data_IF_247307198958
#
_entry.id   IF_247307198958
#
_cell.length_a   1.000
_cell.length_b   1.000
_cell.length_c   1.000
_cell.angle_alpha   90.00
_cell.angle_beta   90.00
_cell.angle_gamma   90.00
#
_symmetry.space_group_name_H-M   'P 1'
#
loop_
_entity.id
_entity.type
_entity.pdbx_description
1 polymer ?
#
# COMPACT_ATOMS: atom_id res chain seq x y z
N UNK A 1 3.28 -3.94 -36.22
CA UNK A 1 2.45 -4.38 -35.74
C UNK A 1 3.82 -4.86 -34.57
N UNK A 2 5.06 -4.98 -34.63
CA UNK A 2 5.65 -4.28 -33.66
C UNK A 2 6.11 -3.38 -33.35
N UNK A 3 6.27 -2.05 -34.06
CA UNK A 3 6.03 -0.88 -34.28
C UNK A 3 5.28 0.25 -33.16
N UNK A 4 3.79 -0.76 -33.18
CA UNK A 4 2.94 -0.40 -32.23
C UNK A 4 2.66 -0.49 -30.69
N UNK A 5 3.27 -1.91 -30.25
CA UNK A 5 3.65 -2.08 -29.23
C UNK A 5 4.47 -1.31 -28.20
N UNK A 6 6.03 -1.38 -29.38
CA UNK A 6 6.98 -0.62 -28.81
C UNK A 6 6.64 0.80 -28.17
N UNK A 7 5.92 1.56 -29.17
CA UNK A 7 5.30 3.15 -28.82
C UNK A 7 4.28 3.03 -27.79
N UNK A 8 3.60 2.22 -27.74
CA UNK A 8 2.46 1.80 -26.88
C UNK A 8 3.66 1.91 -25.30
N UNK A 9 4.68 0.55 -25.49
CA UNK A 9 5.31 0.39 -24.03
C UNK A 9 6.49 1.37 -23.51
N UNK A 10 6.94 2.72 -24.64
CA UNK A 10 7.67 3.69 -24.54
C UNK A 10 7.18 4.56 -23.74
N UNK A 11 6.01 4.85 -24.10
CA UNK A 11 4.50 6.17 -23.45
C UNK A 11 3.93 5.53 -22.25
N UNK A 12 3.48 4.46 -21.89
CA UNK A 12 2.69 3.82 -20.84
C UNK A 12 3.45 3.10 -20.00
N UNK A 13 4.70 2.66 -20.34
CA UNK A 13 5.59 1.54 -19.44
C UNK A 13 5.47 2.35 -18.13
N UNK A 14 6.01 3.54 -17.64
CA UNK A 14 5.69 4.26 -16.30
C UNK A 14 4.67 4.30 -15.64
N UNK A 15 3.88 4.14 -15.87
CA UNK A 15 1.91 4.61 -15.91
C UNK A 15 1.91 2.52 -15.19
N UNK A 16 1.81 1.83 -15.56
CA UNK A 16 1.82 0.61 -15.97
C UNK A 16 2.72 0.11 -14.71
N UNK A 17 3.86 0.46 -14.55
CA UNK A 17 4.73 0.50 -13.03
C UNK A 17 4.46 0.84 -12.07
N UNK A 18 3.72 2.32 -12.22
CA UNK A 18 3.52 2.77 -10.96
C UNK A 18 1.75 2.12 -10.44
N UNK A 19 1.09 1.52 -11.44
CA UNK A 19 0.24 1.40 -10.82
C UNK A 19 0.39 -0.21 -10.48
N UNK A 20 1.41 -1.06 -10.46
CA UNK A 20 1.85 -2.14 -10.26
C UNK A 20 2.77 -1.88 -8.89
N UNK A 21 3.20 -0.90 -8.45
CA UNK A 21 3.30 -0.25 -7.22
C UNK A 21 2.61 0.52 -6.08
N UNK A 22 1.77 1.01 -7.05
CA UNK A 22 0.51 1.19 -5.74
C UNK A 22 -0.37 0.31 -5.28
N UNK A 23 -0.70 -0.54 -6.22
CA UNK A 23 -1.32 -1.84 -5.87
C UNK A 23 -0.79 -2.58 -4.88
N UNK A 24 0.72 -2.77 -4.64
CA UNK A 24 1.55 -3.24 -3.41
C UNK A 24 1.08 -2.12 -2.17
N UNK A 25 1.41 -1.44 -2.31
CA UNK A 25 0.61 -0.19 -1.17
C UNK A 25 -0.46 -0.35 -0.67
N UNK A 26 -1.36 -0.28 -1.65
CA UNK A 26 -2.67 -0.73 -1.24
C UNK A 26 -3.23 -2.01 -0.85
N UNK A 27 -2.38 -2.94 -1.11
CA UNK A 27 -2.02 -4.32 -0.35
C UNK A 27 -1.63 -4.54 0.88
N UNK A 28 -1.06 -3.48 1.11
CA UNK A 28 -0.25 -3.40 2.59
C UNK A 28 -1.49 -2.91 3.70
N UNK A 29 -1.91 -1.69 3.66
CA UNK A 29 -3.01 -0.78 3.90
C UNK A 29 -4.26 -2.41 4.10
N UNK A 30 -4.62 -2.77 3.44
CA UNK A 30 -5.76 -4.17 3.26
C UNK A 30 -5.17 -4.99 4.56
N UNK A 31 -3.90 -5.27 4.44
CA UNK A 31 -3.82 -6.43 5.61
C UNK A 31 -3.77 -5.53 7.06
N UNK A 32 -3.86 -4.62 6.93
CA UNK A 32 -3.71 -4.35 8.33
C UNK A 32 -5.58 -3.72 8.53
N UNK A 33 -6.00 -3.26 7.71
CA UNK A 33 -7.41 -2.99 7.47
C UNK A 33 -7.93 -4.23 7.70
N UNK A 34 -7.66 -5.77 7.12
CA UNK A 34 -8.35 -6.91 7.34
C UNK A 34 -8.15 -8.12 9.05
N UNK A 35 -7.34 -6.87 9.66
CA UNK A 35 -7.10 -7.24 11.30
C UNK A 35 -7.64 -6.51 12.10
N UNK A 36 -8.86 -5.41 11.40
CA UNK A 36 -9.74 -4.12 12.22
C UNK A 36 -8.48 -3.34 12.35
N UNK A 37 -7.14 -3.04 11.82
CA UNK A 37 -6.37 -1.90 12.46
C UNK A 37 -6.31 -0.43 11.50
N UNK A 38 -6.87 0.51 11.67
CA UNK A 38 -6.39 1.50 10.70
C UNK A 38 -5.51 2.49 10.74
N UNK A 39 -4.44 1.41 10.56
CA UNK A 39 -3.03 1.86 10.63
C UNK A 39 -2.64 2.84 9.45
N UNK A 40 -1.79 3.70 9.10
CA UNK A 40 -1.72 4.72 8.10
C UNK A 40 -0.15 5.08 7.84
N UNK A 41 1.06 4.16 8.66
CA UNK A 41 2.09 4.34 8.45
C UNK A 41 2.96 4.03 7.17
N UNK A 42 2.33 3.22 6.23
CA UNK A 42 2.45 2.22 5.09
C UNK A 42 3.40 3.40 4.12
N UNK A 43 3.00 4.83 4.10
CA UNK A 43 4.03 5.72 3.15
C UNK A 43 5.34 5.98 4.13
N UNK A 44 5.43 5.69 5.39
CA UNK A 44 6.87 5.89 5.95
C UNK A 44 7.35 4.22 6.17
N UNK A 45 6.54 3.11 5.88
CA UNK A 45 7.51 2.14 5.53
C UNK A 45 8.05 1.88 3.95
N UNK A 46 6.99 2.63 3.35
CA UNK A 46 7.95 2.81 1.90
C UNK A 46 8.72 3.24 1.82
N UNK A 47 9.06 4.82 2.48
CA UNK A 47 9.98 5.60 2.45
C UNK A 47 11.25 4.57 3.45
N UNK A 48 11.29 4.24 3.89
CA UNK A 48 12.76 3.36 5.01
C UNK A 48 13.15 2.36 3.76
N UNK A 49 12.00 1.48 3.25
CA UNK A 49 12.45 0.58 2.17
C UNK A 49 13.21 1.27 0.86
N UNK A 50 12.63 1.95 0.58
CA UNK A 50 13.18 2.70 -0.58
C UNK A 50 14.36 3.65 -0.27
N UNK A 51 14.90 4.06 0.66
CA UNK A 51 16.15 4.90 1.15
C UNK A 51 16.90 3.03 1.68
N UNK A 52 16.52 2.10 1.98
CA UNK A 52 18.05 1.58 2.59
C UNK A 52 18.35 0.94 1.55
N UNK A 53 16.84 0.57 0.54
CA UNK A 53 17.38 -0.35 -0.66
C UNK A 53 18.61 0.50 -1.57
N UNK A 54 18.02 1.85 -1.98
CA UNK A 54 18.75 2.75 -2.83
C UNK A 54 20.45 2.78 -2.38
N UNK A 55 20.83 3.69 -1.01
CA UNK A 55 21.52 3.81 -0.16
C UNK A 55 22.74 2.28 -0.19
N UNK A 56 22.06 1.13 0.19
CA UNK A 56 22.84 -0.50 -0.15
C UNK A 56 23.53 -0.48 -1.44
N UNK A 57 22.63 0.08 -2.59
CA UNK A 57 22.74 -0.48 -4.41
C UNK A 57 23.93 0.53 -4.48
N UNK A 58 23.66 1.89 -3.83
CA UNK A 58 24.64 3.03 -4.83
C UNK A 58 25.99 3.16 -3.80
N UNK A 59 25.90 2.83 -2.17
CA UNK A 59 27.11 3.04 -1.65
C UNK A 59 27.97 1.80 -1.24
N UNK A 60 27.28 0.55 -1.53
CA UNK A 60 27.77 -0.70 -0.74
C UNK A 60 27.67 -1.54 -2.01
N UNK A 61 27.35 -1.29 -3.34
CA UNK A 61 27.36 -2.19 -4.68
C UNK A 61 26.21 -3.82 -4.19
N UNK A 62 25.82 -3.81 -3.77
CA UNK A 62 24.52 -4.75 -3.16
C UNK A 62 24.05 -5.23 -4.93
N UNK A 63 23.67 -6.48 -4.85
CA UNK A 63 22.95 -7.03 -5.85
C UNK A 63 21.25 -6.52 -5.37
N UNK A 64 20.04 -6.35 -7.12
CA UNK A 64 19.11 -5.82 -6.60
C UNK A 64 18.39 -6.99 -5.69
N UNK A 65 18.30 -8.38 -5.98
CA UNK A 65 17.31 -9.39 -5.18
C UNK A 65 17.87 -8.69 -3.39
N UNK A 66 19.13 -8.67 -3.06
CA UNK A 66 19.86 -8.62 -1.73
C UNK A 66 19.07 -7.05 -1.20
N UNK A 67 19.39 -6.24 -1.95
CA UNK A 67 18.54 -4.84 -1.67
C UNK A 67 17.32 -5.06 -1.32
N UNK A 68 16.40 -5.79 -2.67
CA UNK A 68 14.75 -5.94 -2.12
C UNK A 68 14.47 -6.76 -0.67
N UNK A 69 15.48 -7.79 -0.56
CA UNK A 69 15.35 -8.38 1.10
C UNK A 69 15.02 -7.44 2.37
N UNK A 70 16.80 -6.74 1.90
CA UNK A 70 16.76 -5.62 2.95
C UNK A 70 15.63 -4.13 3.29
N UNK A 71 15.58 -4.23 1.62
CA UNK A 71 14.48 -3.17 1.99
C UNK A 71 12.87 -3.44 2.16
N UNK A 72 12.56 -4.87 2.11
CA UNK A 72 11.25 -5.81 3.10
C UNK A 72 11.88 -5.79 4.39
N UNK A 73 12.79 -6.07 4.96
CA UNK A 73 13.12 -6.42 6.07
C UNK A 73 12.97 -5.14 7.37
N UNK A 74 13.82 -4.16 6.95
CA UNK A 74 14.05 -2.82 7.61
C UNK A 74 12.72 -2.26 8.37
N UNK A 75 11.75 -2.16 7.34
CA UNK A 75 10.52 -1.60 7.79
C UNK A 75 9.91 -2.61 8.78
N UNK A 76 9.80 -4.01 8.29
CA UNK A 76 9.29 -5.07 9.34
C UNK A 76 10.04 -4.61 10.54
N UNK A 77 11.45 -4.79 10.70
CA UNK A 77 11.72 -4.38 11.82
C UNK A 77 11.21 -2.95 12.65
N UNK A 78 11.53 -2.04 11.73
CA UNK A 78 10.94 -0.93 12.32
C UNK A 78 9.58 -0.80 12.63
N UNK A 79 8.84 -1.70 12.17
CA UNK A 79 7.24 -1.94 12.76
C UNK A 79 7.31 -2.89 13.67
N UNK A 80 8.03 -3.28 13.81
CA UNK A 80 8.03 -4.15 15.49
C UNK A 80 8.19 -4.01 16.55
N UNK A 81 9.20 -2.73 16.39
CA UNK A 81 10.02 -2.14 17.16
C UNK A 81 8.69 -0.93 17.87
N UNK A 82 7.99 -0.23 16.91
CA UNK A 82 7.30 0.82 16.81
C UNK A 82 5.98 0.58 17.18
N UNK A 83 5.31 -1.20 16.54
CA UNK A 83 3.89 -1.63 16.71
C UNK A 83 3.72 -1.61 18.45
N UNK A 84 4.79 -2.04 19.04
CA UNK A 84 4.81 -2.41 20.46
C UNK A 84 4.00 -1.31 21.43
N UNK A 85 4.30 -0.33 21.20
CA UNK A 85 3.77 0.97 22.26
C UNK A 85 2.41 1.57 21.34
N UNK A 86 2.37 1.13 19.64
CA UNK A 86 1.17 1.62 18.74
C UNK A 86 -0.09 1.00 19.07
N UNK A 87 -0.04 -0.74 18.81
CA UNK A 87 -0.91 -1.06 18.45
C UNK A 87 -1.88 -1.69 20.16
N UNK A 88 -1.58 -0.74 21.28
CA UNK A 88 -1.95 -0.72 22.36
C UNK A 88 -3.30 0.54 22.43
N UNK A 89 -3.13 1.31 21.45
CA UNK A 89 -4.34 2.40 20.64
C UNK A 89 -5.18 1.57 19.63
N UNK A 90 -6.69 2.24 19.75
CA UNK A 90 -7.28 1.71 19.04
C UNK A 90 -8.11 2.76 18.21
N UNK A 91 -8.53 2.08 16.73
CA UNK A 91 -9.26 3.14 15.92
C UNK A 91 -8.76 4.30 15.48
N UNK A 92 -9.34 5.45 15.75
CA UNK A 92 -8.90 6.73 14.95
C UNK A 92 -7.55 7.15 15.83
N UNK A 93 -7.25 6.68 17.51
CA UNK A 93 -6.28 7.04 18.10
C UNK A 93 -4.78 6.54 17.55
N UNK A 94 -5.21 5.15 17.08
CA UNK A 94 -3.79 4.56 16.37
C UNK A 94 -3.43 4.89 15.16
N UNK A 95 -4.80 5.29 14.37
CA UNK A 95 -4.60 6.29 12.79
C UNK A 95 -3.27 7.35 12.89
N UNK A 96 -3.64 8.46 14.08
CA UNK A 96 -3.12 9.44 14.37
C UNK A 96 -2.00 9.19 14.75
N UNK A 97 -1.50 8.13 15.96
CA UNK A 97 0.25 7.75 16.73
C UNK A 97 0.80 7.10 15.22
N UNK A 98 -0.13 6.68 14.12
CA UNK A 98 0.99 6.02 12.78
C UNK A 98 1.38 7.25 11.99
N UNK A 99 0.64 8.48 11.19
CA UNK A 99 0.55 9.48 10.96
C UNK A 99 1.77 9.96 11.78
N UNK A 100 1.54 10.63 12.75
CA UNK A 100 2.97 11.08 13.86
C UNK A 100 4.07 10.17 13.41
N UNK A 101 4.12 9.01 13.43
CA UNK A 101 5.39 8.25 12.89
C UNK A 101 5.49 8.70 11.96
N UNK A 102 4.44 8.78 10.79
CA UNK A 102 5.34 8.59 9.35
C UNK A 102 5.92 9.86 9.11
N UNK A 103 5.37 11.14 9.75
CA UNK A 103 5.98 12.39 10.13
C UNK A 103 7.45 12.66 10.88
N UNK A 104 7.21 12.01 12.00
CA UNK A 104 8.48 11.45 12.06
C UNK A 104 9.96 10.81 11.49
N UNK A 105 9.27 9.91 10.71
CA UNK A 105 10.39 9.21 9.56
C UNK A 105 10.63 10.00 8.64
N UNK A 106 9.91 10.92 7.80
CA UNK A 106 10.09 11.72 6.80
C UNK A 106 10.90 13.46 7.46
N UNK A 107 10.87 13.58 8.76
CA UNK A 107 12.22 14.33 9.34
C UNK A 107 13.05 13.83 9.54
N UNK A 108 13.06 12.80 9.85
CA UNK A 108 14.25 11.90 10.22
C UNK A 108 15.25 11.93 8.72
N UNK A 109 14.87 11.83 7.87
CA UNK A 109 14.79 11.39 6.31
C UNK A 109 15.55 13.11 5.48
N UNK A 110 14.83 13.69 6.33
CA UNK A 110 15.11 15.12 5.61
C UNK A 110 16.53 15.75 7.09
N UNK A 111 16.99 15.27 7.94
CA UNK A 111 17.82 15.98 8.40
C UNK A 111 19.58 14.95 8.11
N UNK A 112 19.11 13.88 7.58
CA UNK A 112 19.90 12.79 7.67
C UNK A 112 20.69 13.44 6.17
N UNK A 113 21.13 14.32 6.19
CA UNK A 113 21.41 15.35 4.58
C UNK A 113 22.65 14.15 4.21
N UNK A 114 23.33 13.83 4.82
CA UNK A 114 24.74 13.04 4.80
C UNK A 114 24.45 11.37 3.85
N UNK A 115 22.90 11.18 4.39
CA UNK A 115 23.05 9.49 3.95
C UNK A 115 21.78 10.09 2.43
N UNK A 116 21.12 10.52 2.98
CA UNK A 116 19.91 10.41 2.00
C UNK A 116 19.84 11.68 0.86
N UNK A 117 20.90 12.63 0.98
CA UNK A 117 20.55 13.52 0.42
C UNK A 117 19.65 15.16 1.43
N UNK A 118 18.89 14.86 2.38
CA UNK A 118 18.47 15.12 2.69
C UNK A 118 16.79 15.90 2.17
N UNK A 119 16.76 17.40 2.08
CA UNK A 119 15.94 17.71 1.02
C UNK A 119 15.55 17.70 -0.30
N UNK A 120 16.82 17.76 -1.09
CA UNK A 120 16.92 17.66 -2.27
C UNK A 120 16.90 15.89 -2.95
N UNK A 121 16.85 14.67 -1.74
CA UNK A 121 16.86 13.56 -2.01
C UNK A 121 17.88 12.70 -2.76
N UNK A 122 17.67 11.54 -2.76
CA UNK A 122 18.19 11.15 -3.79
C UNK A 122 18.24 10.79 -5.07
N UNK A 123 19.48 11.13 -5.69
CA UNK A 123 19.60 11.01 -7.11
C UNK A 123 20.83 9.97 -7.55
N UNK A 124 20.02 9.48 -9.18
CA UNK A 124 21.54 8.52 -9.61
C UNK A 124 21.03 7.01 -8.97
N UNK A 125 19.96 6.62 -8.35
CA UNK A 125 19.50 5.64 -8.40
C UNK A 125 19.28 4.09 -9.52
N UNK A 126 20.27 3.44 -9.48
CA UNK A 126 20.32 2.74 -10.43
C UNK A 126 18.92 2.10 -10.77
N UNK A 127 18.78 1.99 -12.31
CA UNK A 127 17.72 1.71 -12.85
C UNK A 127 17.76 0.22 -12.85
N UNK A 128 16.99 -0.35 -11.40
CA UNK A 128 17.00 -2.10 -11.63
C UNK A 128 15.69 -2.76 -11.75
N UNK A 129 14.28 -1.90 -11.42
CA UNK A 129 13.31 -2.35 -11.64
C UNK A 129 13.34 -2.07 -13.49
N UNK A 130 12.46 -3.52 -13.60
CA UNK A 130 11.94 -3.99 -14.74
C UNK A 130 10.48 -4.53 -14.79
N UNK A 131 9.66 -4.20 -15.55
CA UNK A 131 8.30 -4.58 -15.60
C UNK A 131 7.81 -6.03 -15.07
N UNK A 132 8.71 -6.90 -15.22
CA UNK A 132 8.30 -8.50 -14.51
C UNK A 132 8.37 -8.35 -12.85
N UNK A 133 9.24 -7.69 -12.62
CA UNK A 133 9.63 -7.15 -11.13
C UNK A 133 8.75 -7.20 -10.52
N UNK A 134 8.20 -6.13 -11.02
CA UNK A 134 6.75 -5.25 -10.33
C UNK A 134 5.44 -6.44 -10.40
N UNK A 135 5.01 -7.23 -11.97
CA UNK A 135 4.60 -7.93 -12.05
C UNK A 135 4.82 -9.23 -11.30
N UNK A 136 5.99 -9.70 -10.90
CA UNK A 136 6.15 -10.85 -10.13
C UNK A 136 5.80 -10.41 -8.80
N UNK A 137 5.95 -9.02 -8.13
CA UNK A 137 6.00 -8.72 -6.97
C UNK A 137 4.75 -8.56 -6.35
N UNK A 138 3.66 -8.32 -7.77
CA UNK A 138 2.20 -7.76 -7.10
C UNK A 138 1.21 -9.57 -7.58
N UNK A 139 1.92 -10.49 -8.18
CA UNK A 139 1.77 -11.88 -8.07
C UNK A 139 1.46 -12.35 -6.78
N UNK A 140 3.37 -12.47 -6.24
CA UNK A 140 3.48 -13.46 -5.50
C UNK A 140 2.44 -12.98 -4.34
N UNK A 141 2.55 -11.49 -3.89
CA UNK A 141 2.00 -10.95 -3.06
C UNK A 141 0.51 -11.12 -2.47
N UNK A 142 -0.51 -11.32 -3.38
CA UNK A 142 -1.73 -11.57 -4.14
C UNK A 142 -1.67 -12.71 -3.64
N UNK A 143 -0.87 -13.80 -4.14
CA UNK A 143 -1.30 -14.93 -3.77
C UNK A 143 -0.76 -15.25 -2.21
N UNK A 144 0.01 -14.66 -1.88
CA UNK A 144 0.23 -15.03 0.09
C UNK A 144 -0.66 -14.08 0.18
N UNK A 145 -1.24 -13.79 -0.08
CA UNK A 145 -1.99 -12.80 0.93
C UNK A 145 -3.87 -13.66 0.77
N UNK A 146 -4.18 -14.12 -0.40
CA UNK A 146 -5.11 -15.55 -0.97
C UNK A 146 -4.69 -16.33 0.28
N UNK A 147 -3.39 -16.62 0.20
CA UNK A 147 -2.93 -17.92 0.73
C UNK A 147 -3.55 -17.71 2.57
N UNK A 148 -3.06 -16.38 2.71
CA UNK A 148 -3.14 -16.24 4.51
C UNK A 148 -4.68 -16.18 4.44
N UNK A 149 -5.37 -15.24 3.69
CA UNK A 149 -6.65 -15.55 4.19
C UNK A 149 -7.15 -16.51 4.42
N UNK A 150 -7.29 -17.87 3.68
CA UNK A 150 -7.54 -19.10 3.63
C UNK A 150 -7.12 -20.05 4.81
N UNK A 151 -5.84 -19.55 5.83
CA UNK A 151 -5.29 -19.77 6.62
C UNK A 151 -5.77 -19.99 8.30
N UNK A 152 -5.81 -20.07 8.87
CA UNK A 152 -5.56 -20.16 11.06
C UNK A 152 -5.49 -18.92 10.97
N UNK A 153 -4.40 -18.21 10.51
CA UNK A 153 -3.92 -16.47 10.92
C UNK A 153 -5.36 -15.61 10.38
N UNK A 154 -5.57 -15.93 8.77
CA UNK A 154 -6.76 -14.97 8.42
C UNK A 154 -8.10 -15.20 8.75
N UNK A 155 -8.19 -16.55 9.53
CA UNK A 155 -9.64 -16.06 10.11
C UNK A 155 -9.36 -15.67 11.74
N UNK A 156 -8.34 -15.54 12.42
CA UNK A 156 -8.10 -14.76 13.39
C UNK A 156 -8.39 -13.54 12.97
N UNK A 157 -7.61 -12.73 12.03
CA UNK A 157 -7.60 -11.82 11.77
C UNK A 157 -9.44 -11.13 11.18
N UNK A 158 -9.87 -12.08 11.09
CA UNK A 158 -11.39 -12.12 10.10
C UNK A 158 -12.01 -11.74 12.09
N UNK A 159 -12.17 -12.83 12.94
CA UNK A 159 -12.48 -12.80 14.40
C UNK A 159 -12.16 -11.42 15.18
N UNK A 160 -11.17 -11.07 15.33
CA UNK A 160 -10.38 -9.84 15.66
C UNK A 160 -10.96 -8.78 14.91
N UNK A 161 -11.31 -8.43 13.99
CA UNK A 161 -11.83 -7.38 12.66
C UNK A 161 -13.15 -6.89 13.27
N UNK A 162 -14.35 -7.99 13.42
CA UNK A 162 -15.38 -8.45 13.94
C UNK A 162 -15.63 -7.58 15.64
N UNK A 163 -14.76 -8.38 16.23
CA UNK A 163 -14.97 -8.10 17.88
C UNK A 163 -13.48 -8.35 18.13
N UNK A 164 -12.76 -7.68 18.75
CA UNK A 164 -11.51 -7.70 19.74
C UNK A 164 -11.72 -8.68 20.93
N UNK A 165 -12.40 -7.59 21.60
CA UNK A 165 -12.75 -8.59 23.04
C UNK A 165 -13.14 -9.93 23.15
N UNK A 166 -14.12 -10.43 22.13
CA UNK A 166 -14.68 -11.04 21.46
C UNK A 166 -13.75 -12.42 21.29
N UNK A 167 -13.08 -11.76 20.51
CA UNK A 167 -11.80 -12.83 19.54
C UNK A 167 -10.62 -13.35 20.81
N UNK A 168 -10.34 -12.38 21.64
CA UNK A 168 -9.34 -12.68 22.90
C UNK A 168 -10.12 -13.42 23.85
N UNK A 169 -11.63 -13.46 24.45
CA UNK A 169 -12.40 -14.33 25.10
C UNK A 169 -12.52 -16.05 24.43
N UNK A 170 -12.04 -15.78 23.49
CA UNK A 170 -11.84 -17.11 22.91
C UNK A 170 -10.24 -17.84 22.00
N UNK A 171 -9.73 -17.04 23.26
CA UNK A 171 -8.18 -17.42 23.05
C UNK A 171 -7.45 -17.39 22.00
N UNK A 172 -7.52 -16.17 21.01
CA UNK A 172 -6.94 -15.65 20.06
C UNK A 172 -5.97 -14.44 20.74
N UNK A 173 -4.72 -14.49 20.54
CA UNK A 173 -3.43 -13.87 20.38
C UNK A 173 -4.16 -12.67 20.01
N UNK A 174 -4.32 -11.78 20.11
CA UNK A 174 -4.86 -10.86 19.29
C UNK A 174 -4.03 -9.44 19.46
N UNK A 175 -2.80 -9.44 20.15
CA UNK A 175 -1.77 -8.37 20.10
C UNK A 175 -0.47 -9.01 18.99
N UNK A 176 -0.31 -10.24 19.15
CA UNK A 176 0.59 -11.14 18.30
C UNK A 176 0.25 -11.17 16.45
N UNK A 177 -1.51 -11.32 16.55
CA UNK A 177 -2.25 -10.94 15.29
C UNK A 177 -2.09 -9.65 14.57
N UNK A 178 -1.95 -8.71 15.79
CA UNK A 178 -2.37 -7.49 15.28
C UNK A 178 -0.75 -7.00 14.81
N UNK A 179 0.22 -7.46 15.85
CA UNK A 179 1.34 -7.44 15.17
C UNK A 179 2.03 -8.07 13.82
N UNK A 180 1.98 -9.09 13.69
CA UNK A 180 2.00 -9.75 12.22
C UNK A 180 1.61 -8.68 11.00
N UNK A 181 0.36 -8.59 11.45
CA UNK A 181 -0.52 -8.36 10.15
C UNK A 181 0.43 -6.04 9.99
N UNK A 182 0.68 -5.86 11.14
CA UNK A 182 1.60 -4.69 11.04
C UNK A 182 2.64 -4.18 10.69
N UNK A 183 3.23 -5.83 10.78
CA UNK A 183 5.06 -6.65 10.04
C UNK A 183 4.62 -6.81 8.82
N UNK A 184 3.69 -7.57 8.38
CA UNK A 184 3.70 -7.73 7.02
C UNK A 184 2.97 -6.91 6.28
N UNK A 185 2.20 -5.44 6.15
CA UNK A 185 1.92 -4.42 5.82
C UNK A 185 3.17 -3.91 5.65
N UNK A 186 3.96 -4.00 6.61
CA UNK A 186 5.62 -3.01 6.68
C UNK A 186 6.16 -3.59 5.52
N UNK A 187 6.10 -4.66 5.60
CA UNK A 187 7.12 -5.55 4.26
C UNK A 187 6.82 -5.23 2.53
N UNK A 188 5.50 -5.37 2.67
CA UNK A 188 5.26 -5.44 1.65
C UNK A 188 5.12 -3.74 0.68
N UNK A 189 4.58 -2.71 1.76
CA UNK A 189 5.01 -1.40 1.89
C UNK A 189 6.56 -0.90 1.83
N UNK A 190 7.58 -1.85 1.96
CA UNK A 190 9.27 -1.52 1.80
C UNK A 190 9.39 -2.32 0.50
N UNK A 191 8.55 -3.39 -0.36
CA UNK A 191 8.80 -4.02 -1.28
C UNK A 191 8.48 -2.51 -2.46
N UNK A 192 7.21 -1.85 -2.27
CA UNK A 192 6.92 -1.08 -3.10
C UNK A 192 7.80 0.05 -3.36
N UNK A 193 8.42 0.24 -2.01
CA UNK A 193 9.47 1.43 -1.91
C UNK A 193 10.38 1.28 -2.66
N UNK A 194 10.51 0.09 -2.76
CA UNK A 194 12.32 -0.64 -3.10
C UNK A 194 12.28 -0.55 -4.79
N UNK A 195 10.69 -1.35 -4.98
CA UNK A 195 10.34 -1.18 -6.46
C UNK A 195 10.24 0.22 -7.51
N UNK A 196 9.50 1.14 -6.95
CA UNK A 196 9.58 2.38 -6.73
C UNK A 196 10.65 3.62 -6.78
N UNK A 197 11.58 3.21 -6.37
CA UNK A 197 12.70 4.02 -5.62
C UNK A 197 13.82 3.50 -7.36
N UNK A 198 14.01 2.18 -7.29
CA UNK A 198 14.75 1.45 -8.82
C UNK A 198 14.11 1.95 -10.14
N UNK A 199 12.39 2.61 -10.24
CA UNK A 199 11.90 2.93 -11.11
C UNK A 199 12.37 4.23 -11.25
N UNK A 200 12.19 5.09 -10.19
CA UNK A 200 11.99 6.35 -10.45
C UNK A 200 13.61 7.21 -10.48
N UNK A 201 14.25 6.56 -10.69
CA UNK A 201 15.79 6.93 -10.42
C UNK A 201 15.98 8.33 -9.11
N UNK A 202 14.97 8.60 -8.51
CA UNK A 202 15.12 9.93 -7.79
C UNK A 202 14.03 9.11 -6.82
N UNK A 203 14.21 9.83 -5.35
CA UNK A 203 13.29 9.47 -4.28
C UNK A 203 13.49 11.04 -3.44
N UNK A 204 12.58 11.59 -3.06
CA UNK A 204 12.10 12.80 -2.09
C UNK A 204 11.90 12.47 -0.96
N UNK A 205 12.32 13.23 0.26
CA UNK A 205 11.43 13.11 1.21
C UNK A 205 10.09 13.01 1.28
N UNK A 206 9.32 14.25 0.17
CA UNK A 206 7.97 14.50 0.72
C UNK A 206 7.23 13.17 -0.38
N UNK A 207 7.64 12.55 -0.86
CA UNK A 207 6.75 11.47 -1.56
C UNK A 207 6.32 10.54 -0.72
N UNK A 208 6.79 10.30 0.96
CA UNK A 208 6.48 9.49 2.18
C UNK A 208 5.89 10.00 2.97
N UNK A 209 5.37 11.27 3.03
CA UNK A 209 4.61 12.31 4.29
C UNK A 209 2.95 11.70 3.88
N UNK A 210 2.59 12.56 4.74
CA UNK A 210 0.76 12.42 5.22
C UNK A 210 0.07 12.07 4.11
N UNK A 211 -0.22 12.76 2.90
CA UNK A 211 -0.90 12.84 1.74
C UNK A 211 -0.71 11.34 0.86
N UNK A 212 0.56 10.84 0.79
CA UNK A 212 0.55 10.15 0.40
C UNK A 212 0.12 8.93 1.13
N UNK A 213 0.02 9.02 2.59
CA UNK A 213 -0.24 7.84 3.70
C UNK A 213 -1.81 8.30 3.18
N UNK A 214 -2.43 8.95 2.99
CA UNK A 214 -3.65 9.10 2.73
C UNK A 214 -4.25 8.70 1.56
N UNK A 215 -3.44 8.95 0.39
CA UNK A 215 -3.76 8.55 -1.04
C UNK A 215 -3.96 6.88 -1.47
N UNK A 216 -2.56 6.06 0.07
CA UNK A 216 -2.88 4.82 -0.07
C UNK A 216 -3.99 3.99 0.33
N UNK A 217 -4.40 4.89 1.42
CA UNK A 217 -5.74 4.49 2.17
C UNK A 217 -6.98 4.67 1.49
N UNK A 218 -7.07 5.46 0.76
CA UNK A 218 -8.09 5.83 -0.47
C UNK A 218 -8.17 5.00 -1.64
N UNK A 219 -7.18 4.55 -1.68
CA UNK A 219 -6.87 3.50 -3.03
C UNK A 219 -7.50 2.02 -2.49
N UNK A 220 -7.22 2.10 -1.27
CA UNK A 220 -7.34 0.86 -0.83
C UNK A 220 -9.32 0.57 0.27
N UNK A 221 -9.88 1.75 0.23
CA UNK A 221 -11.19 2.18 0.96
C UNK A 221 -12.02 2.31 -0.35
N UNK A 222 -11.80 3.17 -1.38
CA UNK A 222 -12.28 2.79 -2.84
C UNK A 222 -12.45 1.43 -3.66
N UNK A 223 -11.58 0.54 -3.27
CA UNK A 223 -11.35 -0.55 -4.28
C UNK A 223 -12.37 -1.11 -3.54
N UNK A 224 -12.70 -1.74 -1.89
CA UNK A 224 -13.21 -2.36 -1.03
C UNK A 224 -12.40 -2.61 -0.09
N UNK A 225 -12.55 -3.26 0.87
CA UNK A 225 -11.74 -3.89 2.13
C UNK A 225 -12.62 -5.35 1.97
N UNK A 226 -13.13 -5.59 1.82
CA UNK A 226 -13.67 -7.14 1.75
C UNK A 226 -13.72 -7.93 0.58
N UNK A 227 -12.73 -7.43 -0.18
CA UNK A 227 -11.97 -8.41 -1.49
C UNK A 227 -10.76 -8.30 -1.81
N UNK A 228 -9.57 -9.13 -1.86
CA UNK A 228 -8.39 -8.93 -2.10
C UNK A 228 -8.04 -8.02 -3.31
N UNK A 229 -9.11 -8.04 -4.53
CA UNK A 229 -8.41 -7.63 -5.86
C UNK A 229 -9.26 -6.25 -6.11
N UNK A 230 -10.44 -5.80 -4.78
CA UNK A 230 -10.93 -4.55 -4.65
C UNK A 230 -9.57 -3.58 -4.22
N UNK A 231 -9.02 -3.75 -3.42
CA UNK A 231 -7.51 -2.66 -3.67
C UNK A 231 -6.76 -2.22 -4.85
N UNK A 232 -6.38 -3.61 -5.71
CA UNK A 232 -5.99 -3.37 -6.44
C UNK A 232 -6.63 -2.57 -7.39
N UNK A 233 -7.83 -2.71 -7.42
CA UNK A 233 -8.87 -2.16 -8.55
C UNK A 233 -8.63 -0.50 -7.98
N UNK A 234 -8.60 0.05 -6.72
CA UNK A 234 -8.69 0.99 -6.33
C UNK A 234 -7.03 1.86 -6.53
N UNK A 235 -6.30 1.00 -6.39
CA UNK A 235 -4.80 1.67 -7.00
C UNK A 235 -4.84 2.19 -8.43
N UNK A 236 -5.61 0.82 -9.29
CA UNK A 236 -5.67 1.34 -10.75
C UNK A 236 -6.38 2.67 -10.96
N UNK A 237 -7.74 2.73 -10.51
CA UNK A 237 -8.58 3.88 -10.50
C UNK A 237 -7.76 5.08 -9.91
N UNK A 238 -7.02 5.29 -9.08
CA UNK A 238 -6.67 6.47 -8.56
C UNK A 238 -5.24 6.99 -9.34
N UNK A 239 -4.62 5.79 -9.71
CA UNK A 239 -3.25 6.11 -10.78
C UNK A 239 -3.76 6.27 -12.11
N UNK A 240 -4.73 5.84 -12.47
CA UNK A 240 -5.21 6.46 -14.06
C UNK A 240 -5.72 7.59 -14.01
N UNK A 241 -6.46 7.84 -13.29
CA UNK A 241 -7.65 9.12 -12.79
C UNK A 241 -6.68 10.37 -13.27
N UNK A 242 -6.06 10.94 -12.61
CA UNK A 242 -4.75 12.14 -13.06
C UNK A 242 -4.35 11.81 -14.44
N UNK A 243 -3.98 10.96 -15.14
CA UNK A 243 -3.99 10.58 -16.19
C UNK A 243 -4.98 10.89 -17.69
N UNK A 244 -6.59 10.60 -17.12
CA UNK A 244 -7.41 10.74 -17.86
C UNK A 244 -7.64 12.14 -17.93
N UNK A 245 -6.89 12.77 -16.98
CA UNK A 245 -7.32 14.49 -16.23
C UNK A 245 -6.34 15.13 -16.65
N UNK A 246 -5.43 14.74 -17.23
CA UNK A 246 -4.36 15.44 -18.07
C UNK A 246 -4.44 16.56 -19.17
N UNK A 247 -5.97 16.45 -20.28
CA UNK A 247 -6.32 17.22 -21.13
C UNK A 247 -6.64 18.19 -19.66
N UNK A 248 -7.18 18.40 -18.89
CA UNK A 248 -7.85 19.51 -17.63
C UNK A 248 -6.49 19.92 -16.83
N UNK A 249 -4.96 20.32 -17.08
CA UNK A 249 -3.84 20.56 -16.26
C UNK A 249 -4.23 21.57 -15.49
N UNK A 250 -5.04 22.36 -15.85
CA UNK A 250 -5.02 23.43 -14.46
C UNK A 250 -6.06 23.19 -13.67
N UNK A 251 -7.18 22.74 -13.72
CA UNK A 251 -7.82 21.88 -12.60
C UNK A 251 -7.90 20.73 -12.36
N UNK A 252 -6.63 20.06 -12.33
CA UNK A 252 -6.09 18.83 -11.96
C UNK A 252 -6.15 18.69 -10.73
N UNK A 253 -5.78 19.45 -9.66
CA UNK A 253 -5.88 19.28 -8.15
C UNK A 253 -7.45 18.96 -7.89
N UNK A 254 -8.17 20.14 -7.87
CA UNK A 254 -9.66 20.50 -7.93
C UNK A 254 -10.18 19.08 -8.25
N UNK A 255 -9.93 18.67 -9.70
CA UNK A 255 -10.61 17.67 -10.08
C UNK A 255 -10.41 16.12 -9.45
N UNK A 256 -9.12 16.26 -9.12
CA UNK A 256 -8.85 14.83 -8.50
C UNK A 256 -9.59 14.81 -6.91
N UNK A 257 -9.75 15.84 -6.07
CA UNK A 257 -10.20 15.80 -4.59
C UNK A 257 -11.70 15.92 -4.83
N UNK A 258 -12.72 16.42 -5.74
CA UNK A 258 -13.74 16.46 -5.95
C UNK A 258 -14.14 15.25 -6.45
N UNK A 259 -13.38 14.59 -7.13
CA UNK A 259 -14.00 13.11 -7.53
C UNK A 259 -13.67 12.42 -6.47
N UNK A 260 -12.90 11.74 -5.45
CA UNK A 260 -12.33 11.59 -4.09
C UNK A 260 -13.27 11.38 -3.11
N UNK A 261 -14.26 12.67 -3.08
CA UNK A 261 -15.04 13.13 -2.50
C UNK A 261 -16.45 12.66 -2.74
N UNK A 262 -16.56 12.59 -4.43
CA UNK A 262 -17.85 11.83 -4.74
C UNK A 262 -18.01 10.38 -4.73
N UNK A 263 -16.88 9.49 -5.03
CA UNK A 263 -16.58 8.42 -5.09
C UNK A 263 -16.52 8.12 -3.27
N UNK A 264 -16.14 8.66 -2.36
CA UNK A 264 -16.64 8.52 -1.23
C UNK A 264 -18.09 8.32 -0.68
N UNK A 265 -18.72 9.20 -1.00
CA UNK A 265 -19.68 9.65 -1.13
C UNK A 265 -21.01 8.71 -1.32
N UNK A 266 -20.66 8.50 -2.85
CA UNK A 266 -21.16 6.94 -3.53
C UNK A 266 -21.14 5.94 -3.27
N UNK A 267 -20.20 5.64 -3.03
CA UNK A 267 -19.13 4.30 -2.64
C UNK A 267 -18.56 3.85 -1.54
N UNK A 268 -19.42 3.98 -0.82
CA UNK A 268 -18.97 4.14 1.12
C UNK A 268 -18.62 2.32 1.46
N UNK A 269 -18.88 1.43 0.45
CA UNK A 269 -19.20 0.15 0.50
C UNK A 269 -17.94 -0.35 -0.31
N UNK A 270 -17.26 0.78 -1.34
CA UNK A 270 -15.87 0.23 -2.65
C UNK A 270 -16.61 -0.39 -3.38
N UNK A 271 -15.83 -0.01 -4.87
CA UNK A 271 -16.55 -0.85 -6.06
C UNK A 271 -16.95 -2.47 -6.10
N UNK A 272 -15.91 -3.01 -5.61
CA UNK A 272 -15.62 -4.10 -5.78
C UNK A 272 -16.46 -5.24 -4.36
N UNK A 273 -17.79 -4.76 -4.48
CA UNK A 273 -18.63 -5.32 -3.58
C UNK A 273 -19.26 -6.60 -4.02
N UNK A 274 -18.59 -7.96 -3.53
CA UNK A 274 -19.56 -9.24 -4.32
C UNK A 274 -20.86 -9.36 -3.85
N UNK A 275 -21.70 -8.91 -2.56
CA UNK A 275 -23.17 -8.40 -2.73
C UNK A 275 -23.91 -7.57 -3.63
N UNK A 276 -23.18 -6.65 -4.36
CA UNK A 276 -23.31 -5.59 -5.63
C UNK A 276 -23.55 -6.42 -6.55
N UNK A 277 -22.76 -6.93 -7.19
CA UNK A 277 -22.09 -7.82 -8.47
C UNK A 277 -23.02 -9.16 -8.70
N UNK A 278 -23.53 -9.84 -7.32
CA UNK A 278 -24.67 -11.28 -6.93
C UNK A 278 -25.72 -10.15 -7.36
N UNK A 279 -26.09 -9.02 -7.31
CA UNK A 279 -27.48 -8.45 -7.44
C UNK A 279 -27.87 -7.77 -8.93
N UNK A 280 -26.55 -7.55 -9.67
CA UNK A 280 -26.15 -6.99 -11.06
C UNK A 280 -26.49 -8.10 -11.69
N UNK A 281 -25.94 -9.30 -11.40
CA UNK A 281 -25.47 -10.21 -12.46
C UNK A 281 -27.32 -11.35 -12.01
N UNK A 282 -28.41 -11.31 -11.22
CA UNK A 282 -29.52 -11.32 -11.72
C UNK A 282 -29.84 -12.69 -10.69
N UNK A 283 -27.98 -13.28 -10.13
CA UNK A 283 -28.51 -14.42 -9.35
C UNK A 283 -28.95 -14.13 -7.96
N UNK A 284 -29.47 -13.27 -7.70
CA UNK A 284 -30.57 -12.94 -6.02
C UNK A 284 -31.72 -13.89 -6.24
N UNK A 285 -31.84 -15.03 -5.19
CA UNK A 285 -32.72 -16.05 -4.70
C UNK A 285 -33.98 -15.21 -4.64
N UNK A 286 -35.00 -14.87 -5.03
CA UNK A 286 -36.03 -14.71 -5.08
C UNK A 286 -36.67 -15.33 -3.75
N UNK A 287 -36.98 -14.35 -2.56
CA UNK A 287 -36.58 -14.44 -1.06
C UNK A 287 -38.25 -15.92 -0.77
N UNK A 288 -37.76 -16.09 0.10
CA UNK A 288 -38.50 -17.03 0.99
C UNK A 288 -39.36 -15.76 1.92
N UNK A 289 -40.42 -15.77 1.54
CA UNK A 289 -41.31 -14.92 2.58
C UNK A 289 -42.13 -16.08 3.43
N UNK A 290 -42.09 -15.52 4.96
CA UNK A 290 -42.59 -16.81 5.60
C UNK A 290 -43.94 -17.16 5.50
#
# INVERSE_FOLDING_TARGET
MVDWFDNFWSVYSNLVLSLGTNSLLALSIYLTLSCGMLAMANAAFMGIGAYTSSILTMNYGWSFPTAIAAGMVAPAVVAFIIGRPTLRLSGVYLAMATLAFGEVVRLCILRAESLTGGALGLNGIPQLTQWWHVLAAVVLVLFLLARLRRSKIGRAFEAIKEDETAAGLMGIDVNGHKMLAFALGAAIAGLAGVLNAHLTFFIGPQEFGFDRGVEILTMTILGGINSLVGPVIGAFIITLLPELLRSFADYRAVANGLILVLIVLFLPKGLWNPAWLRRLVGLGKKGVTP
#
